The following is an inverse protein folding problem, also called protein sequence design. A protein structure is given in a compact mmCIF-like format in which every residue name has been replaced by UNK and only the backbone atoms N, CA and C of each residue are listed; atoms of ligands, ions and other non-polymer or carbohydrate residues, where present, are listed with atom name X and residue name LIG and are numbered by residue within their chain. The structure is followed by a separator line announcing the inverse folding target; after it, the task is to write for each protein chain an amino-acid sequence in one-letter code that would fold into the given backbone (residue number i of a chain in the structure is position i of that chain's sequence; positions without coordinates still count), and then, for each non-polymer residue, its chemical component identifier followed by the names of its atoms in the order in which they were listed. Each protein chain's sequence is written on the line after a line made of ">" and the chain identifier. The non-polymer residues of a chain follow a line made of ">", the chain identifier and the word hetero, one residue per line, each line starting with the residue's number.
data_IF_594616164750
#
_entry.id   IF_594616164750
#
_cell.length_a   1.000
_cell.length_b   1.000
_cell.length_c   1.000
_cell.angle_alpha   90.00
_cell.angle_beta   90.00
_cell.angle_gamma   90.00
#
_symmetry.space_group_name_H-M   'P 1'
#
loop_
_entity.id
_entity.type
_entity.pdbx_description
1 polymer ?
#
# COMPACT_ATOMS: atom_id res chain seq x y z
N UNK A 1 -169.23 183.84 -129.24
CA UNK A 1 -167.90 184.03 -129.17
C UNK A 1 -166.38 184.54 -128.29
N UNK A 2 -165.44 184.37 -128.39
CA UNK A 2 -164.72 185.33 -128.12
C UNK A 2 -164.84 186.13 -126.97
N UNK A 3 -163.59 186.38 -126.24
CA UNK A 3 -162.06 185.82 -126.11
C UNK A 3 -161.28 186.38 -124.75
N UNK A 4 -159.76 187.08 -124.88
CA UNK A 4 -159.41 187.72 -123.87
C UNK A 4 -159.98 189.14 -123.19
N UNK A 5 -159.18 190.30 -122.76
CA UNK A 5 -158.13 190.53 -122.39
C UNK A 5 -157.94 191.30 -121.42
N UNK A 6 -156.72 191.51 -120.72
CA UNK A 6 -155.50 192.46 -119.80
C UNK A 6 -156.25 193.53 -119.25
N UNK A 7 -155.91 193.39 -118.03
CA UNK A 7 -155.33 194.66 -117.08
C UNK A 7 -156.65 195.86 -117.17
N UNK A 8 -156.33 195.82 -115.51
CA UNK A 8 -156.05 197.50 -115.30
C UNK A 8 -156.71 197.75 -113.44
N UNK A 9 -156.34 198.98 -113.26
CA UNK A 9 -156.61 199.07 -111.48
C UNK A 9 -157.52 199.60 -111.05
N UNK A 10 -158.31 199.65 -109.74
CA UNK A 10 -159.09 200.25 -108.64
C UNK A 10 -160.36 199.45 -108.15
N UNK A 11 -161.04 199.45 -107.07
CA UNK A 11 -161.22 200.69 -106.57
C UNK A 11 -162.18 200.08 -104.97
N UNK A 12 -163.08 200.40 -103.97
CA UNK A 12 -162.64 201.56 -103.11
C UNK A 12 -163.18 201.41 -101.52
N UNK A 13 -162.26 201.47 -100.71
CA UNK A 13 -162.60 202.22 -99.06
C UNK A 13 -164.12 201.69 -98.46
N UNK A 14 -163.31 201.16 -96.92
CA UNK A 14 -163.93 201.94 -95.81
C UNK A 14 -164.56 200.46 -94.92
N UNK A 15 -164.17 200.10 -93.50
CA UNK A 15 -164.86 199.44 -92.83
C UNK A 15 -165.64 198.32 -92.72
N UNK A 16 -165.81 197.53 -91.47
CA UNK A 16 -165.21 197.21 -89.77
C UNK A 16 -165.28 195.41 -89.54
N UNK A 17 -164.16 194.87 -89.00
CA UNK A 17 -164.58 193.70 -88.25
C UNK A 17 -163.11 192.87 -88.39
N UNK A 18 -163.18 191.56 -87.77
CA UNK A 18 -163.71 190.87 -86.84
C UNK A 18 -163.25 189.85 -86.49
N UNK A 19 -161.73 189.96 -86.83
CA UNK A 19 -160.82 188.08 -86.67
C UNK A 19 -160.11 188.15 -85.21
N UNK A 20 -158.97 188.78 -84.93
CA UNK A 20 -157.70 188.85 -84.59
C UNK A 20 -157.63 188.78 -83.11
N UNK A 21 -158.64 187.69 -83.09
CA UNK A 21 -158.37 187.37 -81.63
C UNK A 21 -158.60 185.74 -80.82
N UNK A 22 -158.83 184.98 -82.01
CA UNK A 22 -158.88 183.42 -82.01
C UNK A 22 -157.89 182.35 -82.61
N UNK A 23 -156.71 183.12 -83.65
CA UNK A 23 -155.72 182.43 -83.99
C UNK A 23 -154.63 181.96 -83.07
N UNK A 24 -154.74 182.99 -81.95
CA UNK A 24 -153.12 183.26 -81.56
C UNK A 24 -153.62 182.02 -79.98
N UNK A 25 -154.72 181.65 -80.05
CA UNK A 25 -154.99 180.35 -78.49
C UNK A 25 -154.92 179.46 -79.17
N UNK A 26 -154.64 178.94 -80.63
CA UNK A 26 -154.85 178.08 -81.12
C UNK A 26 -152.93 177.75 -81.50
N UNK A 27 -152.54 178.40 -81.99
CA UNK A 27 -150.84 178.45 -82.05
C UNK A 27 -150.20 177.64 -80.52
N UNK A 28 -150.39 178.45 -79.63
CA UNK A 28 -149.65 177.92 -78.39
C UNK A 28 -150.52 176.60 -78.18
N UNK A 29 -151.28 176.07 -78.53
CA UNK A 29 -151.96 174.22 -77.67
C UNK A 29 -150.80 173.78 -78.35
N UNK A 30 -150.57 173.91 -79.94
CA UNK A 30 -149.47 172.89 -80.62
C UNK A 30 -148.48 173.03 -80.03
N UNK A 31 -147.76 174.13 -79.85
CA UNK A 31 -146.28 173.91 -79.04
C UNK A 31 -145.88 173.35 -78.13
N UNK A 32 -146.85 172.99 -77.45
CA UNK A 32 -146.97 172.94 -75.96
C UNK A 32 -147.10 171.21 -76.10
N UNK A 33 -148.06 170.53 -77.07
CA UNK A 33 -147.76 169.13 -77.27
C UNK A 33 -146.57 168.78 -78.13
N UNK A 34 -145.95 169.35 -79.10
CA UNK A 34 -144.80 169.36 -79.43
C UNK A 34 -143.80 169.17 -78.58
N UNK A 35 -143.46 169.70 -77.59
CA UNK A 35 -142.43 169.92 -76.51
C UNK A 35 -143.00 168.31 -75.37
N UNK A 36 -144.27 168.06 -75.49
CA UNK A 36 -144.10 167.00 -74.59
C UNK A 36 -143.43 165.43 -75.80
N UNK A 37 -143.84 165.73 -77.00
CA UNK A 37 -143.68 164.11 -77.40
C UNK A 37 -141.73 164.04 -77.82
N UNK A 38 -141.26 165.59 -77.84
CA UNK A 38 -139.76 165.26 -77.75
C UNK A 38 -139.10 164.53 -76.40
N UNK A 39 -139.57 165.41 -75.44
CA UNK A 39 -139.60 164.49 -73.46
C UNK A 39 -139.76 162.99 -73.51
N UNK A 40 -140.74 162.52 -74.41
CA UNK A 40 -141.33 161.32 -73.88
C UNK A 40 -139.94 160.37 -74.84
N UNK A 41 -139.61 160.77 -75.89
CA UNK A 41 -138.68 160.02 -77.36
C UNK A 41 -137.14 160.13 -75.88
N UNK A 42 -136.79 161.36 -75.20
CA UNK A 42 -135.27 160.73 -74.41
C UNK A 42 -135.68 159.67 -72.98
N UNK A 43 -136.33 160.11 -72.80
CA UNK A 43 -137.11 158.76 -71.34
C UNK A 43 -136.41 157.31 -71.84
N UNK A 44 -137.26 156.94 -73.10
CA UNK A 44 -137.16 155.57 -73.77
C UNK A 44 -135.63 155.48 -74.20
N UNK A 45 -134.47 156.16 -74.20
CA UNK A 45 -133.41 156.32 -74.92
C UNK A 45 -132.53 155.37 -73.42
N UNK A 46 -132.32 156.31 -72.63
CA UNK A 46 -131.67 156.16 -71.01
C UNK A 46 -131.81 154.64 -70.55
N UNK A 47 -133.38 154.27 -70.46
CA UNK A 47 -133.98 152.76 -70.00
C UNK A 47 -133.44 151.86 -71.03
N UNK A 48 -133.30 152.29 -72.43
CA UNK A 48 -132.78 150.88 -72.74
C UNK A 48 -131.25 150.37 -72.74
N UNK A 49 -130.14 151.55 -72.69
CA UNK A 49 -129.05 151.79 -72.12
C UNK A 49 -128.80 150.87 -70.89
N UNK A 50 -129.48 151.63 -70.28
CA UNK A 50 -129.29 151.39 -68.79
C UNK A 50 -129.25 149.54 -68.34
N UNK A 51 -130.35 149.07 -69.03
CA UNK A 51 -130.80 147.38 -69.21
C UNK A 51 -129.38 146.71 -70.13
N UNK A 52 -128.97 147.17 -70.81
CA UNK A 52 -127.90 146.10 -71.80
C UNK A 52 -126.72 146.83 -71.09
N UNK A 53 -126.11 147.63 -70.07
CA UNK A 53 -124.80 147.47 -69.12
C UNK A 53 -125.18 146.78 -68.05
N UNK A 54 -126.59 146.24 -67.59
CA UNK A 54 -126.87 145.15 -66.25
C UNK A 54 -126.27 144.29 -66.68
N UNK A 55 -126.87 143.63 -68.13
CA UNK A 55 -126.66 142.47 -69.03
C UNK A 55 -124.78 142.12 -69.17
N UNK A 56 -124.31 143.00 -69.21
CA UNK A 56 -122.55 142.57 -69.67
C UNK A 56 -122.23 142.45 -68.11
N UNK A 57 -122.55 143.40 -67.29
CA UNK A 57 -121.71 143.26 -65.64
C UNK A 57 -121.81 141.92 -65.17
N UNK A 58 -123.34 141.45 -65.67
CA UNK A 58 -123.63 140.26 -64.87
C UNK A 58 -123.02 138.66 -65.34
N UNK A 59 -122.53 139.12 -67.12
CA UNK A 59 -121.67 137.92 -67.71
C UNK A 59 -119.93 138.08 -67.50
N UNK A 60 -119.73 139.27 -66.71
CA UNK A 60 -118.36 139.46 -66.48
C UNK A 60 -118.49 138.76 -64.78
N UNK A 61 -119.06 138.86 -64.08
CA UNK A 61 -119.45 138.77 -62.69
C UNK A 61 -119.16 136.83 -62.87
N UNK A 62 -120.12 136.36 -63.83
CA UNK A 62 -119.78 134.80 -63.87
C UNK A 62 -118.54 134.37 -64.52
N UNK A 63 -118.04 134.99 -65.52
CA UNK A 63 -116.37 134.67 -65.70
C UNK A 63 -115.71 134.77 -64.34
N UNK A 64 -115.76 135.70 -63.70
CA UNK A 64 -114.64 135.80 -62.96
C UNK A 64 -114.99 134.74 -61.46
N UNK A 65 -116.18 134.19 -61.69
CA UNK A 65 -116.80 133.37 -60.69
C UNK A 65 -115.97 131.98 -61.50
N UNK A 66 -115.63 131.57 -62.48
CA UNK A 66 -115.72 130.45 -62.84
C UNK A 66 -114.55 130.38 -63.29
N UNK A 67 -113.73 131.55 -63.69
CA UNK A 67 -112.05 132.01 -63.30
C UNK A 67 -111.53 130.94 -61.45
N UNK A 68 -112.23 132.21 -60.74
CA UNK A 68 -112.33 131.66 -59.67
C UNK A 68 -112.12 130.54 -59.13
N UNK A 69 -113.18 129.60 -59.39
CA UNK A 69 -113.29 128.56 -59.50
C UNK A 69 -112.12 127.47 -59.69
N UNK A 70 -111.68 127.95 -61.59
CA UNK A 70 -110.58 127.31 -61.70
C UNK A 70 -109.21 127.33 -60.97
N UNK A 71 -109.31 128.84 -60.66
CA UNK A 71 -107.81 128.87 -59.25
C UNK A 71 -107.97 128.60 -58.64
N UNK A 72 -109.16 127.93 -57.92
CA UNK A 72 -109.61 127.16 -56.86
C UNK A 72 -109.21 125.70 -56.82
N UNK A 73 -109.31 125.45 -58.07
CA UNK A 73 -109.24 124.09 -58.47
C UNK A 73 -107.88 123.50 -58.42
N UNK A 74 -107.29 124.46 -59.49
CA UNK A 74 -105.73 124.61 -59.62
C UNK A 74 -105.12 124.45 -58.54
N UNK A 75 -105.09 125.10 -57.67
CA UNK A 75 -104.48 125.23 -56.06
C UNK A 75 -104.62 124.36 -55.40
N UNK A 76 -106.05 123.53 -55.00
CA UNK A 76 -106.49 122.50 -54.50
C UNK A 76 -105.44 121.04 -55.26
N UNK A 77 -105.35 121.30 -56.09
CA UNK A 77 -104.39 120.01 -56.57
C UNK A 77 -102.94 120.28 -56.73
N UNK A 78 -102.21 121.31 -56.85
CA UNK A 78 -101.19 121.88 -56.20
C UNK A 78 -100.81 121.66 -54.82
N UNK A 79 -101.73 122.17 -54.12
CA UNK A 79 -101.54 121.55 -52.34
C UNK A 79 -101.80 120.00 -52.39
N UNK A 80 -102.38 119.34 -52.90
CA UNK A 80 -102.74 117.76 -53.15
C UNK A 80 -101.22 117.11 -53.62
N UNK A 81 -100.59 117.56 -54.76
CA UNK A 81 -99.31 117.41 -54.96
C UNK A 81 -98.30 117.94 -54.25
N UNK A 82 -98.59 118.86 -53.47
CA UNK A 82 -97.31 118.99 -52.66
C UNK A 82 -96.99 117.92 -51.41
N UNK A 83 -98.69 117.64 -50.55
CA UNK A 83 -98.53 116.65 -49.72
C UNK A 83 -98.04 115.48 -50.36
N UNK A 84 -98.86 114.70 -51.53
CA UNK A 84 -98.20 113.68 -52.04
C UNK A 84 -96.51 113.80 -52.18
N UNK A 85 -95.98 114.59 -52.30
CA UNK A 85 -94.50 115.07 -52.53
C UNK A 85 -93.38 114.97 -51.49
N UNK A 86 -94.46 115.42 -50.32
CA UNK A 86 -93.75 115.57 -49.00
C UNK A 86 -93.88 114.49 -48.29
N UNK A 87 -95.56 113.37 -48.56
CA UNK A 87 -95.20 112.11 -47.86
C UNK A 87 -94.28 111.21 -48.77
N UNK A 88 -94.05 111.55 -49.87
CA UNK A 88 -92.71 110.45 -51.06
C UNK A 88 -91.93 111.13 -50.53
N UNK A 89 -91.76 111.88 -50.06
CA UNK A 89 -89.88 112.52 -49.74
C UNK A 89 -90.20 111.82 -48.39
N UNK A 90 -90.97 112.45 -47.28
CA UNK A 90 -90.48 111.72 -46.09
C UNK A 90 -90.63 109.73 -46.01
N UNK A 91 -91.46 109.01 -46.76
CA UNK A 91 -91.01 107.63 -47.23
C UNK A 91 -89.58 107.30 -47.24
N UNK A 92 -89.29 108.11 -48.43
CA UNK A 92 -87.99 108.00 -48.74
C UNK A 92 -86.58 107.95 -47.91
N UNK A 93 -86.82 109.42 -47.42
CA UNK A 93 -86.13 109.43 -46.19
C UNK A 93 -85.48 108.58 -44.84
N UNK A 94 -87.29 107.92 -44.44
CA UNK A 94 -87.42 106.84 -43.84
C UNK A 94 -86.22 105.89 -44.33
N UNK A 95 -87.06 104.90 -45.50
CA UNK A 95 -86.13 104.45 -46.08
C UNK A 95 -84.18 104.29 -46.23
N UNK A 96 -84.19 105.57 -46.54
CA UNK A 96 -82.81 105.75 -46.73
C UNK A 96 -82.13 105.85 -45.23
N UNK A 97 -82.84 106.03 -44.25
CA UNK A 97 -82.28 105.74 -42.76
C UNK A 97 -82.00 104.45 -42.25
N UNK A 98 -83.40 104.14 -42.61
CA UNK A 98 -83.35 102.06 -42.28
C UNK A 98 -82.27 101.90 -42.98
N UNK A 99 -81.79 101.70 -44.13
CA UNK A 99 -80.92 101.36 -45.08
C UNK A 99 -79.66 101.66 -44.41
N UNK A 100 -79.86 102.66 -43.85
CA UNK A 100 -78.26 102.91 -43.17
C UNK A 100 -78.16 102.64 -42.00
N UNK A 101 -79.18 102.26 -41.42
CA UNK A 101 -78.93 101.46 -39.99
C UNK A 101 -78.81 99.66 -40.31
N UNK A 102 -79.11 99.54 -41.22
CA UNK A 102 -78.83 98.12 -41.62
C UNK A 102 -77.50 97.80 -42.20
N UNK A 103 -76.61 98.99 -42.80
CA UNK A 103 -75.39 98.99 -43.68
C UNK A 103 -74.79 99.42 -42.20
N UNK A 104 -74.56 100.31 -41.34
CA UNK A 104 -73.82 99.96 -40.32
C UNK A 104 -73.62 98.70 -39.59
N UNK A 105 -75.25 98.30 -39.41
CA UNK A 105 -75.27 97.22 -38.44
C UNK A 105 -74.55 95.83 -38.98
N UNK A 106 -74.82 95.77 -40.50
CA UNK A 106 -73.92 94.62 -41.45
C UNK A 106 -72.70 95.25 -41.56
N UNK A 107 -72.31 95.90 -41.24
CA UNK A 107 -70.55 96.86 -40.90
C UNK A 107 -70.31 96.32 -39.55
N UNK A 108 -70.65 96.70 -38.44
CA UNK A 108 -70.57 96.06 -37.33
C UNK A 108 -70.34 94.44 -37.67
N UNK A 109 -71.17 93.89 -37.74
CA UNK A 109 -71.29 91.74 -37.82
C UNK A 109 -70.25 91.27 -38.52
N UNK A 110 -69.62 92.47 -39.72
CA UNK A 110 -68.31 92.10 -41.26
C UNK A 110 -67.12 92.43 -40.53
N UNK A 111 -67.48 93.53 -39.53
CA UNK A 111 -66.07 93.82 -38.71
C UNK A 111 -65.60 92.94 -37.68
N UNK A 112 -66.41 92.47 -36.88
CA UNK A 112 -66.78 91.06 -35.98
C UNK A 112 -66.05 89.94 -36.40
N UNK A 113 -66.64 89.50 -37.68
CA UNK A 113 -66.28 88.28 -38.50
C UNK A 113 -65.13 88.65 -38.77
N UNK A 114 -64.85 89.56 -39.28
CA UNK A 114 -63.16 89.56 -39.83
C UNK A 114 -62.49 89.52 -38.59
N UNK A 115 -62.83 90.30 -36.97
CA UNK A 115 -61.51 89.89 -36.15
C UNK A 115 -61.91 88.51 -35.38
N UNK A 116 -62.67 87.78 -35.82
CA UNK A 116 -62.92 86.51 -35.71
C UNK A 116 -61.86 85.77 -36.62
N UNK A 117 -61.98 85.73 -37.29
CA UNK A 117 -61.19 84.98 -38.35
C UNK A 117 -59.58 85.52 -38.34
N UNK A 118 -59.60 86.86 -38.30
CA UNK A 118 -57.96 87.31 -37.55
C UNK A 118 -57.25 86.48 -36.44
N UNK A 119 -58.48 86.13 -35.43
CA UNK A 119 -58.04 85.36 -34.42
C UNK A 119 -57.81 84.04 -34.61
N UNK A 120 -58.78 83.56 -35.24
CA UNK A 120 -58.73 81.79 -35.88
C UNK A 120 -57.30 82.00 -36.91
N UNK A 121 -56.98 82.66 -37.63
CA UNK A 121 -55.33 82.42 -38.60
C UNK A 121 -54.39 82.69 -37.77
N UNK A 122 -54.23 83.03 -36.55
CA UNK A 122 -53.47 83.38 -35.33
C UNK A 122 -53.48 81.98 -34.57
N UNK A 123 -54.23 81.57 -34.05
CA UNK A 123 -54.30 80.08 -33.20
C UNK A 123 -54.21 79.45 -34.39
N UNK A 124 -54.16 79.22 -35.69
CA UNK A 124 -54.28 78.05 -36.90
C UNK A 124 -52.68 78.48 -36.82
N UNK A 125 -51.94 79.44 -36.88
CA UNK A 125 -50.61 79.70 -37.56
C UNK A 125 -49.76 78.61 -35.93
N UNK A 126 -50.42 79.35 -33.97
CA UNK A 126 -49.66 79.03 -33.38
C UNK A 126 -50.04 77.41 -33.18
N UNK A 127 -50.78 77.08 -33.77
CA UNK A 127 -51.58 75.00 -33.58
C UNK A 127 -50.10 74.84 -34.53
N UNK A 128 -49.93 75.25 -36.03
CA UNK A 128 -49.09 74.99 -36.96
C UNK A 128 -47.86 75.02 -36.75
N UNK A 129 -47.36 75.85 -35.68
CA UNK A 129 -45.49 75.73 -35.23
C UNK A 129 -45.33 74.82 -34.21
N UNK A 130 -47.18 74.64 -33.59
CA UNK A 130 -46.60 73.15 -31.92
C UNK A 130 -46.51 71.87 -32.87
N UNK A 131 -47.05 71.66 -34.17
CA UNK A 131 -47.36 70.42 -34.76
C UNK A 131 -45.75 70.35 -35.68
N UNK A 132 -44.91 71.28 -35.95
CA UNK A 132 -43.98 71.56 -36.20
C UNK A 132 -42.74 70.98 -35.50
N UNK A 133 -43.05 71.43 -34.14
CA UNK A 133 -42.14 70.99 -33.16
C UNK A 133 -42.31 69.77 -32.56
N UNK A 134 -43.48 69.35 -32.28
CA UNK A 134 -43.92 67.98 -31.76
C UNK A 134 -43.36 66.79 -33.31
N UNK A 135 -43.68 67.36 -34.29
CA UNK A 135 -42.73 66.14 -35.80
C UNK A 135 -41.61 66.32 -35.27
N UNK A 136 -40.84 67.77 -35.45
CA UNK A 136 -38.86 67.71 -34.49
C UNK A 136 -38.58 66.79 -33.21
N UNK A 137 -39.61 66.75 -32.81
CA UNK A 137 -39.35 65.66 -31.10
C UNK A 137 -39.66 64.64 -31.92
N UNK A 138 -40.53 64.04 -31.90
CA UNK A 138 -40.84 62.68 -32.71
C UNK A 138 -39.81 61.81 -33.68
N UNK A 139 -39.43 62.75 -34.28
CA UNK A 139 -38.30 62.62 -35.12
C UNK A 139 -36.69 62.52 -34.78
N UNK A 140 -37.00 63.27 -33.43
CA UNK A 140 -35.24 63.33 -32.58
C UNK A 140 -35.72 61.54 -31.41
N UNK A 141 -36.82 61.40 -31.22
CA UNK A 141 -36.88 60.37 -30.09
C UNK A 141 -36.86 59.03 -30.94
N UNK A 142 -36.94 59.30 -32.62
CA UNK A 142 -37.20 57.85 -33.23
C UNK A 142 -35.95 57.40 -33.16
N UNK A 143 -35.13 58.75 -33.83
CA UNK A 143 -33.43 58.54 -33.70
C UNK A 143 -32.73 58.15 -32.38
N UNK A 144 -33.25 58.74 -31.79
CA UNK A 144 -32.85 58.12 -29.65
C UNK A 144 -33.33 56.55 -30.07
N UNK A 145 -34.29 56.52 -30.15
CA UNK A 145 -35.05 54.76 -29.88
C UNK A 145 -33.99 54.06 -30.65
N UNK A 146 -33.84 54.21 -32.31
CA UNK A 146 -33.08 53.68 -33.00
C UNK A 146 -31.71 52.98 -32.75
N UNK A 147 -30.97 54.79 -32.31
CA UNK A 147 -29.63 54.71 -31.65
C UNK A 147 -29.61 53.66 -30.32
N UNK A 148 -30.47 53.79 -29.27
CA UNK A 148 -31.16 52.27 -28.31
C UNK A 148 -31.05 51.32 -28.76
N UNK A 149 -31.97 50.88 -29.75
CA UNK A 149 -32.19 49.90 -30.00
C UNK A 149 -30.85 48.88 -31.17
N UNK A 150 -30.12 49.75 -31.37
CA UNK A 150 -28.76 49.49 -32.05
C UNK A 150 -27.70 48.78 -30.85
N UNK A 151 -27.83 49.58 -29.64
CA UNK A 151 -26.68 49.27 -28.45
C UNK A 151 -27.18 48.24 -27.74
N UNK A 152 -28.67 48.31 -27.63
CA UNK A 152 -29.29 46.91 -26.70
C UNK A 152 -28.89 45.95 -28.35
N UNK A 153 -28.50 45.73 -29.19
CA UNK A 153 -28.26 44.40 -29.83
C UNK A 153 -26.72 43.91 -30.16
N UNK A 154 -26.12 45.49 -29.89
CA UNK A 154 -24.61 45.38 -29.86
C UNK A 154 -24.15 45.12 -28.02
N UNK A 155 -25.13 45.07 -27.13
CA UNK A 155 -25.02 44.89 -26.03
C UNK A 155 -25.53 42.94 -25.86
N UNK A 156 -26.41 42.20 -26.45
CA UNK A 156 -27.04 41.37 -26.66
C UNK A 156 -25.81 39.93 -27.34
N UNK A 157 -25.23 40.42 -28.42
CA UNK A 157 -23.96 40.20 -28.88
C UNK A 157 -22.98 39.86 -28.30
N UNK A 158 -22.05 41.39 -27.23
CA UNK A 158 -21.33 41.03 -26.92
C UNK A 158 -21.54 40.15 -25.38
N UNK A 159 -22.92 40.72 -24.97
CA UNK A 159 -23.05 39.20 -23.67
C UNK A 159 -23.07 37.84 -24.22
N UNK A 160 -23.57 37.20 -25.37
CA UNK A 160 -23.57 35.99 -25.76
C UNK A 160 -22.33 35.57 -26.48
N UNK A 161 -21.44 36.62 -27.27
CA UNK A 161 -19.75 36.27 -26.83
C UNK A 161 -19.24 35.83 -25.61
N UNK A 162 -19.45 36.58 -24.56
CA UNK A 162 -19.48 36.37 -23.49
C UNK A 162 -19.83 34.89 -22.74
N UNK A 163 -20.76 34.60 -22.93
CA UNK A 163 -21.63 33.51 -22.32
C UNK A 163 -20.81 32.03 -23.06
N UNK A 164 -20.30 32.53 -23.84
CA UNK A 164 -19.86 31.36 -25.18
C UNK A 164 -18.60 31.35 -24.24
N UNK A 165 -17.64 32.35 -24.29
CA UNK A 165 -16.21 32.46 -23.85
C UNK A 165 -15.84 31.68 -22.41
N UNK A 166 -17.38 31.99 -21.63
CA UNK A 166 -17.54 31.30 -20.07
C UNK A 166 -18.02 29.74 -20.10
N UNK A 167 -18.86 29.32 -21.12
CA UNK A 167 -19.13 27.95 -20.92
C UNK A 167 -17.85 27.17 -21.98
N UNK A 168 -16.76 27.76 -23.07
CA UNK A 168 -15.41 26.90 -23.21
C UNK A 168 -14.64 27.06 -21.70
N UNK A 169 -14.37 28.27 -21.12
CA UNK A 169 -13.85 28.40 -19.86
C UNK A 169 -14.17 27.60 -18.89
N UNK A 170 -15.26 26.56 -18.77
CA UNK A 170 -16.12 25.95 -17.91
C UNK A 170 -15.49 24.48 -18.24
N UNK A 171 -16.22 24.38 -19.52
CA UNK A 171 -15.58 23.10 -20.12
C UNK A 171 -13.52 22.41 -20.01
N UNK A 172 -13.23 23.88 -20.02
CA UNK A 172 -11.38 23.44 -19.80
C UNK A 172 -11.53 23.06 -18.25
N UNK A 173 -11.98 24.15 -17.99
CA UNK A 173 -11.95 23.70 -16.49
C UNK A 173 -12.48 22.45 -15.91
N UNK A 174 -13.50 21.72 -16.42
CA UNK A 174 -13.79 20.45 -16.15
C UNK A 174 -12.37 19.57 -16.60
N UNK A 175 -12.20 19.56 -17.79
CA UNK A 175 -11.12 18.73 -18.33
C UNK A 175 -9.73 18.61 -17.66
N UNK A 176 -9.69 20.00 -16.99
CA UNK A 176 -8.37 19.92 -16.40
C UNK A 176 -8.52 19.41 -15.18
N UNK A 177 -9.55 19.68 -14.51
CA UNK A 177 -9.86 18.43 -13.09
C UNK A 177 -10.19 17.04 -13.15
N UNK A 178 -10.46 16.97 -14.55
CA UNK A 178 -10.14 14.85 -14.66
C UNK A 178 -8.77 14.29 -15.26
N UNK A 179 -7.85 15.49 -15.63
CA UNK A 179 -6.87 15.38 -15.70
C UNK A 179 -6.22 15.78 -14.70
N UNK A 180 -5.89 16.45 -14.11
CA UNK A 180 -5.79 16.45 -12.36
C UNK A 180 -5.92 15.09 -11.67
N UNK A 181 -7.43 14.51 -11.96
CA UNK A 181 -7.56 13.67 -11.06
C UNK A 181 -7.16 12.52 -11.46
N UNK A 182 -7.13 11.92 -12.42
CA UNK A 182 -6.37 10.63 -13.43
C UNK A 182 -4.54 11.34 -12.71
N UNK A 183 -3.93 12.29 -12.86
CA UNK A 183 -2.99 12.36 -12.61
C UNK A 183 -2.28 12.06 -11.23
N UNK A 184 -3.21 12.42 -10.28
CA UNK A 184 -3.62 12.37 -9.07
C UNK A 184 -3.23 11.13 -8.68
N UNK A 185 -4.27 9.80 -9.31
CA UNK A 185 -4.51 8.51 -9.11
C UNK A 185 -3.44 7.78 -9.47
N UNK A 186 -2.80 7.86 -10.65
CA UNK A 186 -1.42 7.69 -11.60
C UNK A 186 -0.42 7.69 -10.40
N UNK A 187 -0.36 8.86 -9.44
CA UNK A 187 0.68 8.89 -8.37
C UNK A 187 0.66 8.36 -7.35
N UNK A 188 -0.78 8.16 -6.86
CA UNK A 188 -0.81 7.10 -5.90
C UNK A 188 -0.97 5.87 -6.12
N UNK A 189 -1.00 5.19 -7.32
CA UNK A 189 -1.00 3.61 -7.64
C UNK A 189 0.70 3.49 -7.57
N UNK A 190 1.60 5.22 -8.12
CA UNK A 190 2.98 4.47 -8.28
C UNK A 190 3.58 4.61 -7.24
N UNK A 191 2.90 5.07 -6.03
CA UNK A 191 3.58 5.37 -4.68
C UNK A 191 3.21 4.12 -3.67
N UNK A 192 2.09 3.42 -4.28
CA UNK A 192 1.60 2.19 -3.43
C UNK A 192 2.79 0.80 -4.22
N UNK A 193 2.85 1.54 -5.35
CA UNK A 193 4.05 -0.01 -5.68
C UNK A 193 5.47 0.35 -5.40
N UNK A 194 5.64 1.59 -5.09
CA UNK A 194 6.95 2.01 -4.74
C UNK A 194 7.48 1.70 -2.96
N UNK A 195 6.21 1.45 -2.42
CA UNK A 195 5.78 0.95 -1.19
C UNK A 195 5.87 -0.60 -0.82
N UNK A 196 5.74 -1.09 -2.17
CA UNK A 196 5.54 -2.64 -1.93
C UNK A 196 6.86 -2.94 -2.16
N UNK A 197 7.55 -2.59 -3.19
CA UNK A 197 9.15 -2.18 -3.46
C UNK A 197 10.02 -2.72 -2.04
N UNK A 198 9.65 -1.31 -1.94
CA UNK A 198 10.71 -1.31 -0.29
C UNK A 198 10.29 -2.03 0.84
N UNK A 199 9.62 -2.48 0.61
CA UNK A 199 8.93 -3.64 1.45
C UNK A 199 9.86 -4.99 0.79
N UNK A 200 9.45 -5.00 -0.13
CA UNK A 200 10.45 -6.62 -1.22
C UNK A 200 11.69 -6.43 -0.88
N UNK A 201 12.39 -4.86 -1.25
CA UNK A 201 14.08 -4.74 -1.17
C UNK A 201 14.26 -5.01 0.48
N UNK A 202 13.69 -4.77 1.54
CA UNK A 202 13.57 -4.71 3.02
C UNK A 202 14.20 -6.62 3.69
N UNK A 203 12.90 -6.86 2.43
CA UNK A 203 12.79 -8.86 2.40
C UNK A 203 14.02 -9.50 2.02
N UNK A 204 14.63 -9.12 1.32
CA UNK A 204 15.76 -9.20 0.21
C UNK A 204 17.27 -8.91 0.77
N UNK A 205 17.22 -7.59 1.34
CA UNK A 205 18.61 -7.64 2.06
C UNK A 205 18.32 -8.13 3.48
N UNK A 206 17.29 -8.94 4.52
CA UNK A 206 17.61 -9.71 5.48
C UNK A 206 17.73 -10.83 4.98
N UNK A 207 17.16 -11.61 3.84
CA UNK A 207 17.55 -12.55 3.10
C UNK A 207 19.08 -13.05 2.45
N UNK A 208 19.72 -11.52 1.70
CA UNK A 208 20.95 -11.68 1.81
C UNK A 208 21.73 -11.65 3.32
N UNK A 209 21.67 -11.19 4.41
CA UNK A 209 21.88 -10.40 5.73
C UNK A 209 22.67 -12.13 6.30
N UNK A 210 21.43 -13.04 6.09
CA UNK A 210 21.00 -14.19 6.91
C UNK A 210 21.82 -15.32 6.14
N UNK A 211 22.00 -15.19 4.79
CA UNK A 211 22.71 -16.17 3.83
C UNK A 211 24.01 -15.71 3.84
N UNK A 212 24.59 -14.44 4.68
CA UNK A 212 26.03 -13.91 4.46
C UNK A 212 26.34 -14.91 5.91
N UNK A 213 25.60 -14.58 6.53
CA UNK A 213 25.81 -15.17 8.55
C UNK A 213 26.15 -16.69 7.63
N UNK A 214 24.89 -17.34 7.57
CA UNK A 214 25.56 -19.14 7.06
C UNK A 214 26.79 -18.88 6.41
N UNK A 215 27.20 -18.02 5.38
CA UNK A 215 28.58 -18.48 4.90
C UNK A 215 29.75 -18.55 5.44
N UNK A 216 29.88 -17.27 6.61
CA UNK A 216 30.49 -16.83 7.38
C UNK A 216 30.69 -18.47 8.51
N UNK A 217 29.88 -18.85 8.57
CA UNK A 217 29.87 -20.15 9.75
C UNK A 217 30.12 -21.22 9.25
N UNK A 218 29.78 -21.82 7.74
CA UNK A 218 29.79 -22.54 6.81
C UNK A 218 31.83 -22.61 7.00
N UNK A 219 32.54 -21.53 6.84
CA UNK A 219 33.90 -21.12 6.53
C UNK A 219 34.17 -21.46 7.81
N UNK A 220 33.97 -21.36 8.70
CA UNK A 220 34.65 -21.07 10.29
C UNK A 220 34.37 -22.77 10.63
N UNK A 221 33.69 -22.97 10.21
CA UNK A 221 33.25 -24.79 10.33
C UNK A 221 34.20 -25.72 9.37
N UNK A 222 34.62 -25.12 8.26
CA UNK A 222 35.43 -25.36 7.12
C UNK A 222 37.08 -25.29 7.57
N UNK A 223 37.35 -24.45 8.29
CA UNK A 223 38.51 -24.26 8.79
C UNK A 223 38.68 -24.41 10.25
N UNK A 224 38.05 -24.95 11.09
CA UNK A 224 38.42 -25.60 12.26
C UNK A 224 38.29 -27.68 11.84
N UNK A 225 37.68 -27.87 10.83
CA UNK A 225 37.27 -28.94 10.07
C UNK A 225 39.17 -29.61 9.49
N UNK A 226 39.57 -28.33 8.66
CA UNK A 226 40.71 -28.69 7.95
C UNK A 226 42.07 -28.42 9.27
N UNK A 227 41.88 -28.02 10.22
CA UNK A 227 42.71 -27.17 11.25
C UNK A 227 43.23 -28.84 12.12
N UNK A 228 41.72 -29.32 12.31
CA UNK A 228 41.64 -31.14 12.72
C UNK A 228 42.22 -32.15 12.14
N UNK A 229 41.67 -31.88 10.75
CA UNK A 229 42.53 -33.04 9.89
C UNK A 229 44.05 -32.39 9.75
N UNK A 230 44.63 -31.45 10.11
CA UNK A 230 46.06 -31.42 9.86
C UNK A 230 46.74 -31.63 11.46
N UNK A 231 46.18 -31.55 12.54
CA UNK A 231 46.48 -32.27 13.58
C UNK A 231 46.52 -33.92 13.68
N UNK A 232 45.04 -34.39 13.09
CA UNK A 232 45.42 -35.71 12.66
C UNK A 232 46.05 -36.17 11.50
N UNK A 233 46.93 -35.51 11.01
CA UNK A 233 47.75 -35.84 9.89
C UNK A 233 48.94 -36.04 10.50
N UNK A 234 49.36 -34.86 11.77
CA UNK A 234 50.91 -35.30 12.36
C UNK A 234 50.94 -35.97 13.71
N UNK A 235 49.36 -36.10 13.95
CA UNK A 235 49.06 -37.17 15.08
C UNK A 235 49.39 -38.60 14.59
N UNK A 236 48.85 -38.81 13.08
CA UNK A 236 49.17 -40.08 12.34
C UNK A 236 51.04 -39.81 11.62
N UNK A 237 51.38 -39.04 11.70
CA UNK A 237 52.82 -39.24 11.37
C UNK A 237 53.39 -39.47 12.47
N UNK A 238 53.52 -38.97 13.54
CA UNK A 238 54.07 -39.29 14.74
C UNK A 238 53.66 -40.49 15.34
N UNK A 239 52.86 -41.28 15.48
CA UNK A 239 52.58 -42.89 15.29
C UNK A 239 53.17 -43.36 14.81
N UNK A 240 53.85 -43.33 13.27
CA UNK A 240 54.40 -44.36 12.09
C UNK A 240 56.02 -43.84 12.53
N UNK A 241 56.46 -42.89 12.93
CA UNK A 241 57.50 -42.78 13.55
C UNK A 241 57.95 -43.56 14.68
N UNK A 242 56.68 -43.74 15.97
CA UNK A 242 56.82 -44.18 16.95
C UNK A 242 57.00 -46.01 16.49
N UNK A 243 56.21 -46.06 15.26
CA UNK A 243 56.00 -47.48 15.21
C UNK A 243 57.29 -47.94 14.33
N UNK A 244 58.61 -47.30 13.57
CA UNK A 244 59.08 -47.78 13.07
C UNK A 244 60.46 -47.73 14.26
N UNK A 245 60.49 -46.56 14.92
CA UNK A 245 61.52 -47.18 15.91
C UNK A 245 61.19 -47.76 16.78
N UNK A 246 59.72 -48.76 16.80
CA UNK A 246 59.63 -49.78 18.29
C UNK A 246 60.25 -50.85 17.26
N UNK A 247 59.46 -51.29 15.43
CA UNK A 247 60.27 -52.04 14.77
C UNK A 247 61.68 -52.10 14.66
N UNK A 248 62.36 -51.33 14.97
CA UNK A 248 63.93 -50.76 14.38
C UNK A 248 64.16 -51.59 16.34
N UNK A 249 63.73 -51.27 17.77
CA UNK A 249 64.25 -51.72 18.73
C UNK A 249 63.73 -53.08 18.82
N UNK A 250 62.68 -53.60 18.15
CA UNK A 250 62.09 -55.02 18.26
C UNK A 250 63.33 -55.67 17.58
N UNK A 251 63.71 -55.59 16.16
CA UNK A 251 64.59 -55.60 15.24
C UNK A 251 65.77 -56.65 15.99
N UNK A 252 66.45 -55.22 16.77
CA UNK A 252 67.78 -55.03 17.69
C UNK A 252 67.49 -56.15 19.13
N UNK A 253 66.39 -56.20 19.86
CA UNK A 253 65.85 -57.98 20.30
C UNK A 253 66.24 -59.26 20.27
N UNK A 254 65.26 -59.18 18.60
CA UNK A 254 65.33 -60.37 18.02
C UNK A 254 66.78 -60.76 17.35
N UNK A 255 67.44 -59.94 17.38
CA UNK A 255 68.80 -59.98 16.67
C UNK A 255 70.13 -60.75 18.15
N UNK A 256 69.50 -59.93 19.62
CA UNK A 256 70.22 -59.70 20.77
C UNK A 256 69.47 -61.81 21.15
N UNK A 257 68.73 -61.72 21.10
CA UNK A 257 67.88 -62.95 21.57
C UNK A 257 68.48 -63.93 20.59
N UNK A 258 68.80 -64.49 19.62
CA UNK A 258 69.24 -64.76 18.48
C UNK A 258 70.34 -65.20 18.94
N UNK A 259 71.59 -64.17 19.08
CA UNK A 259 72.68 -64.34 19.72
C UNK A 259 73.07 -65.27 21.22
N UNK A 260 71.89 -64.31 21.82
CA UNK A 260 72.05 -65.21 23.29
C UNK A 260 71.84 -66.67 23.02
N UNK A 261 70.94 -66.95 22.23
CA UNK A 261 69.80 -68.46 22.16
C UNK A 261 71.57 -69.04 21.53
N UNK A 262 72.21 -68.53 20.47
CA UNK A 262 73.26 -69.57 19.78
C UNK A 262 74.49 -69.25 21.13
N UNK A 263 74.70 -68.84 21.87
CA UNK A 263 75.50 -68.42 22.77
C UNK A 263 75.24 -69.60 23.67
N UNK A 264 73.71 -69.74 24.62
CA UNK A 264 73.54 -70.87 25.06
C UNK A 264 73.38 -72.39 24.19
N UNK A 265 73.05 -72.01 23.19
CA UNK A 265 73.14 -74.01 22.74
C UNK A 265 74.86 -74.32 22.43
N UNK A 266 76.19 -73.25 22.68
CA UNK A 266 77.54 -73.45 22.52
C UNK A 266 77.54 -73.12 24.22
N UNK A 267 77.46 -73.11 24.78
CA UNK A 267 77.19 -73.23 26.48
C UNK A 267 76.63 -75.08 26.81
N UNK A 268 75.44 -75.26 26.33
CA UNK A 268 74.90 -76.61 26.18
C UNK A 268 75.84 -77.87 26.08
N UNK A 269 76.44 -77.60 24.71
CA UNK A 269 77.68 -78.19 23.94
C UNK A 269 78.83 -78.45 24.56
N UNK A 270 79.42 -77.31 25.54
CA UNK A 270 80.58 -77.34 26.05
C UNK A 270 79.87 -78.11 27.68
N UNK A 271 78.75 -78.21 28.03
CA UNK A 271 78.82 -78.65 29.10
C UNK A 271 78.55 -80.19 29.16
N UNK A 272 77.88 -80.94 28.43
CA UNK A 272 77.54 -82.32 27.52
C UNK A 272 79.06 -82.84 27.58
N UNK A 273 80.16 -82.17 27.10
CA UNK A 273 81.19 -83.17 27.11
C UNK A 273 82.09 -82.96 28.13
N UNK A 274 82.31 -81.76 28.99
CA UNK A 274 82.69 -81.84 30.44
C UNK A 274 82.01 -83.11 31.60
N UNK A 275 81.09 -83.00 30.86
CA UNK A 275 79.72 -83.78 31.62
C UNK A 275 80.23 -85.76 31.59
N UNK A 276 80.49 -85.50 29.93
CA UNK A 276 81.26 -86.54 30.24
C UNK A 276 82.34 -87.59 30.60
N UNK A 277 82.94 -86.70 30.49
CA UNK A 277 84.72 -86.90 30.81
C UNK A 277 84.28 -87.12 32.66
N UNK A 278 83.73 -86.57 33.36
CA UNK A 278 83.61 -86.96 34.73
C UNK A 278 82.91 -87.67 34.72
N UNK A 279 82.13 -88.59 34.15
CA UNK A 279 81.20 -89.76 34.45
C UNK A 279 82.24 -91.11 34.07
N UNK A 280 83.23 -90.81 32.89
CA UNK A 280 84.06 -91.59 32.67
C UNK A 280 84.76 -92.25 33.90
N UNK A 281 85.41 -91.25 34.09
CA UNK A 281 86.76 -91.21 35.38
C UNK A 281 85.73 -92.05 36.87
N UNK A 282 84.71 -91.78 37.27
CA UNK A 282 84.11 -91.96 38.00
C UNK A 282 83.78 -93.47 37.87
N UNK A 283 83.08 -93.84 36.38
CA UNK A 283 82.89 -95.69 36.53
C UNK A 283 84.46 -96.40 36.85
N UNK A 284 85.39 -96.06 36.22
CA UNK A 284 86.92 -96.75 36.38
C UNK A 284 87.28 -97.25 37.41
N UNK A 285 87.23 -95.89 38.59
CA UNK A 285 87.75 -96.08 40.04
C UNK A 285 86.87 -97.32 40.39
N UNK A 286 85.67 -97.32 40.38
CA UNK A 286 84.87 -97.95 40.93
C UNK A 286 85.16 -99.37 40.72
N UNK A 287 84.68 -99.63 39.66
CA UNK A 287 85.69 -100.95 38.87
C UNK A 287 86.62 -101.48 39.46
N UNK A 288 87.78 -101.23 39.68
CA UNK A 288 89.09 -101.28 39.93
C UNK A 288 88.73 -102.20 41.87
N UNK A 289 87.93 -101.11 42.44
CA UNK A 289 87.69 -101.22 43.96
C UNK A 289 87.12 -102.22 44.28
N UNK A 290 86.07 -102.78 43.60
CA UNK A 290 85.31 -104.54 43.28
C UNK A 290 85.81 -105.25 43.34
N UNK A 291 86.47 -105.23 41.97
CA UNK A 291 87.77 -106.64 41.98
C UNK A 291 88.56 -106.44 43.10
N UNK A 292 89.37 -106.02 43.66
CA UNK A 292 90.45 -105.92 44.49
C UNK A 292 89.40 -106.60 45.83
N UNK A 293 88.38 -105.81 45.95
CA UNK A 293 87.38 -106.82 47.34
C UNK A 293 86.76 -108.22 46.93
N UNK A 294 86.60 -108.26 46.15
CA UNK A 294 85.89 -109.71 45.59
C UNK A 294 87.53 -110.65 45.60
N UNK A 295 88.48 -110.65 45.05
CA UNK A 295 89.47 -111.11 44.86
C UNK A 295 90.11 -112.12 46.41
N UNK A 296 89.64 -111.38 47.33
CA UNK A 296 90.38 -111.77 48.89
C UNK A 296 89.44 -112.12 49.82
N UNK A 297 88.12 -111.80 49.45
CA UNK A 297 86.55 -112.62 49.89
C UNK A 297 86.35 -113.69 49.33
N UNK A 298 86.67 -114.29 48.06
CA UNK A 298 86.21 -115.30 47.64
C UNK A 298 86.55 -116.71 47.75
N UNK A 299 87.96 -116.55 48.58
CA UNK A 299 88.32 -118.02 49.46
C UNK A 299 88.04 -118.57 50.57
N UNK A 300 86.85 -117.54 51.34
CA UNK A 300 86.08 -118.13 52.31
C UNK A 300 84.83 -119.14 51.83
N UNK A 301 84.27 -120.09 51.89
CA UNK A 301 84.07 -121.21 51.47
C UNK A 301 82.60 -121.39 51.70
N UNK A 302 81.81 -120.29 52.53
CA UNK A 302 80.95 -120.45 53.02
C UNK A 302 79.89 -118.68 52.90
N UNK A 303 80.47 -118.45 51.77
CA UNK A 303 80.02 -116.33 51.46
C UNK A 303 79.26 -116.51 50.03
N UNK A 304 78.34 -116.12 49.77
CA UNK A 304 77.40 -115.93 48.34
C UNK A 304 77.73 -114.79 48.09
N UNK A 305 78.96 -113.94 46.85
CA UNK A 305 79.15 -113.15 46.67
C UNK A 305 77.72 -112.79 45.21
N UNK A 306 77.17 -111.83 45.47
CA UNK A 306 75.97 -111.37 44.01
C UNK A 306 76.51 -110.03 43.90
N UNK A 307 76.99 -109.30 42.98
CA UNK A 307 76.95 -108.13 42.11
C UNK A 307 78.22 -107.31 42.99
N UNK A 308 77.83 -106.38 43.92
CA UNK A 308 78.02 -105.43 44.87
C UNK A 308 78.64 -105.95 46.01
N UNK A 309 77.66 -107.11 46.32
CA UNK A 309 77.28 -107.52 48.03
C UNK A 309 77.80 -109.13 48.24
N UNK A 310 77.99 -109.15 49.30
CA UNK A 310 78.51 -110.16 50.22
C UNK A 310 77.59 -110.74 50.99
N UNK A 311 77.31 -111.97 51.05
CA UNK A 311 76.46 -112.55 52.26
C UNK A 311 76.84 -113.69 52.88
N UNK A 312 76.46 -113.75 53.91
CA UNK A 312 76.34 -114.61 54.69
C UNK A 312 75.34 -115.05 55.89
N UNK A 313 75.21 -115.94 56.09
CA UNK A 313 74.04 -116.86 57.32
C UNK A 313 74.28 -116.52 58.32
N UNK A 314 73.22 -115.78 58.92
CA UNK A 314 73.05 -115.20 60.04
C UNK A 314 73.77 -116.42 61.52
N UNK A 315 73.14 -117.52 60.96
CA UNK A 315 73.87 -118.77 62.14
C UNK A 315 75.38 -118.59 62.25
N UNK A 316 76.21 -117.85 61.19
CA UNK A 316 78.22 -117.70 61.15
C UNK A 316 78.21 -117.09 62.42
N UNK A 317 76.85 -116.30 62.55
CA UNK A 317 77.66 -114.61 63.36
C UNK A 317 77.18 -114.67 65.17
N UNK A 318 75.65 -115.79 64.94
CA UNK A 318 75.06 -115.63 66.01
C UNK A 318 73.82 -116.59 66.51
N UNK A 319 74.05 -116.89 67.85
CA UNK A 319 73.02 -117.65 68.20
C UNK A 319 71.29 -117.73 67.78
N UNK A 320 70.66 -118.46 68.25
CA UNK A 320 69.16 -118.67 67.23
C UNK A 320 68.15 -117.34 68.59
N UNK A 321 67.57 -116.31 68.04
CA UNK A 321 67.18 -115.16 68.42
C UNK A 321 67.93 -114.58 69.38
N UNK A 322 69.24 -114.96 69.44
CA UNK A 322 70.07 -113.51 69.81
C UNK A 322 71.06 -112.72 68.98
N UNK A 323 71.51 -111.25 69.31
CA UNK A 323 71.87 -110.64 68.81
C UNK A 323 73.93 -110.58 68.77
N UNK A 324 74.29 -111.08 69.76
CA UNK A 324 75.33 -111.46 70.56
C UNK A 324 75.43 -112.19 69.79
N UNK A 325 77.42 -111.98 69.48
CA UNK A 325 78.30 -112.70 68.23
C UNK A 325 79.16 -113.62 69.03
N UNK A 326 79.09 -114.73 68.38
CA UNK A 326 79.59 -116.14 68.85
C UNK A 326 81.20 -116.02 68.60
N UNK A 327 81.95 -116.99 69.06
CA UNK A 327 83.55 -116.73 68.79
C UNK A 327 84.28 -116.90 67.69
N UNK A 328 83.16 -118.37 66.94
CA UNK A 328 83.34 -118.60 65.82
C UNK A 328 83.25 -117.45 64.48
N UNK A 329 82.32 -116.40 64.82
CA UNK A 329 81.67 -115.65 64.56
C UNK A 329 82.59 -114.15 64.41
N UNK A 330 83.31 -113.85 65.39
CA UNK A 330 84.17 -112.99 66.12
C UNK A 330 85.09 -113.38 65.02
N UNK A 331 86.06 -114.45 64.86
CA UNK A 331 86.99 -114.43 64.66
C UNK A 331 86.66 -114.58 63.02
N UNK A 332 85.91 -114.72 62.33
CA UNK A 332 85.43 -114.58 61.23
C UNK A 332 85.18 -112.72 60.76
N UNK A 333 85.02 -111.77 61.81
CA UNK A 333 84.64 -110.46 61.25
C UNK A 333 85.82 -109.81 61.55
N UNK A 334 86.80 -110.50 62.13
CA UNK A 334 88.23 -109.94 61.86
C UNK A 334 88.65 -110.28 60.92
N UNK A 335 88.75 -111.52 60.06
CA UNK A 335 89.38 -111.92 59.20
C UNK A 335 88.70 -109.92 57.92
N UNK A 336 87.28 -110.16 57.94
CA UNK A 336 87.06 -109.04 57.39
C UNK A 336 87.25 -107.28 57.54
N UNK A 337 87.65 -106.82 58.99
CA UNK A 337 87.94 -105.65 59.38
C UNK A 337 89.20 -105.99 58.94
N UNK A 338 90.22 -106.99 59.34
CA UNK A 338 91.26 -106.52 58.29
C UNK A 338 91.62 -106.64 56.83
N UNK A 339 90.73 -107.00 56.03
CA UNK A 339 90.45 -106.50 54.49
C UNK A 339 89.94 -105.15 54.74
N UNK A 340 88.86 -104.85 55.42
CA UNK A 340 88.22 -103.63 54.78
C UNK A 340 89.34 -102.49 55.15
N UNK A 341 90.25 -102.55 56.90
CA UNK A 341 91.34 -101.33 56.86
C UNK A 341 91.87 -101.24 55.96
N UNK A 342 92.94 -102.04 55.12
CA UNK A 342 93.94 -102.72 53.95
C UNK A 342 93.33 -102.02 52.45
N UNK A 343 92.12 -102.06 52.70
CA UNK A 343 91.51 -101.49 51.45
C UNK A 343 90.80 -99.82 51.97
N UNK A 344 90.57 -99.55 52.48
CA UNK A 344 90.60 -98.24 52.93
C UNK A 344 91.28 -97.26 52.84
N UNK A 345 92.63 -97.62 53.22
CA UNK A 345 94.02 -96.60 52.85
C UNK A 345 93.91 -96.51 51.53
N UNK A 346 93.78 -97.36 50.48
CA UNK A 346 93.48 -97.26 49.40
C UNK A 346 92.37 -96.27 48.34
N UNK A 347 92.01 -95.86 49.31
CA UNK A 347 90.60 -95.23 48.56
C UNK A 347 90.49 -94.15 48.46
N UNK A 348 90.63 -92.89 47.62
CA UNK A 348 91.28 -91.40 47.71
C UNK A 348 89.99 -91.22 48.97
N UNK A 349 90.30 -89.89 49.75
CA UNK A 349 89.07 -89.51 50.40
C UNK A 349 88.04 -88.65 49.52
N UNK A 350 88.54 -88.22 48.53
CA UNK A 350 87.34 -87.76 47.88
C UNK A 350 85.58 -88.41 47.45
N UNK A 351 85.87 -89.53 47.82
CA UNK A 351 85.32 -90.54 47.43
C UNK A 351 84.47 -90.68 48.91
N UNK A 352 83.32 -90.61 48.98
CA UNK A 352 82.09 -90.64 49.91
C UNK A 352 81.23 -91.73 49.93
N UNK A 353 82.56 -92.95 49.94
CA UNK A 353 81.96 -94.39 49.91
C UNK A 353 81.54 -94.80 51.67
N UNK A 354 80.73 -95.61 51.95
CA UNK A 354 80.59 -96.30 52.86
C UNK A 354 80.15 -97.55 53.19
N UNK A 355 80.51 -98.56 53.85
CA UNK A 355 79.58 -100.23 54.07
C UNK A 355 78.87 -99.74 54.85
N UNK A 356 78.03 -100.59 54.40
CA UNK A 356 76.30 -100.74 54.77
C UNK A 356 76.61 -102.24 55.29
N UNK A 357 76.04 -102.87 56.39
CA UNK A 357 75.93 -103.90 57.04
C UNK A 357 74.36 -104.12 57.26
N UNK A 358 73.87 -104.89 56.50
CA UNK A 358 72.29 -105.11 55.62
C UNK A 358 71.87 -106.66 57.34
N UNK A 359 71.29 -106.24 57.71
CA UNK A 359 70.18 -107.29 58.25
C UNK A 359 69.15 -108.01 58.43
N UNK A 360 68.42 -109.28 58.55
CA UNK A 360 67.59 -110.01 58.02
C UNK A 360 67.10 -111.11 58.89
N UNK A 361 65.77 -110.93 58.90
CA UNK A 361 65.15 -112.35 59.61
C UNK A 361 64.15 -113.22 58.68
N UNK A 362 63.76 -114.49 59.05
CA UNK A 362 62.87 -115.12 58.12
C UNK A 362 61.18 -114.37 58.95
N UNK A 363 60.16 -114.87 58.34
CA UNK A 363 58.62 -114.27 58.34
C UNK A 363 58.28 -114.87 59.77
N UNK A 364 59.02 -115.83 60.63
CA UNK A 364 58.46 -115.98 62.00
C UNK A 364 58.84 -114.71 62.85
N UNK A 365 58.00 -114.65 63.52
CA UNK A 365 57.32 -113.60 64.30
C UNK A 365 58.30 -113.64 65.78
N UNK A 366 59.54 -112.78 66.06
CA UNK A 366 59.84 -112.66 67.00
C UNK A 366 59.09 -111.72 68.19
N UNK A 367 59.18 -112.08 69.27
CA UNK A 367 58.74 -110.70 70.10
C UNK A 367 59.16 -110.94 71.97
N UNK A 368 60.31 -110.70 71.77
CA UNK A 368 60.91 -111.23 73.16
C UNK A 368 61.19 -109.82 74.59
N UNK A 369 60.74 -109.76 75.05
CA UNK A 369 61.43 -108.48 75.63
C UNK A 369 62.76 -107.35 75.69
N UNK A 370 63.45 -107.95 74.73
CA UNK A 370 64.91 -107.46 73.71
C UNK A 370 64.65 -106.95 72.59
N UNK A 371 64.19 -108.11 71.61
CA UNK A 371 63.43 -108.05 70.21
C UNK A 371 62.37 -108.10 70.13
N UNK A 372 61.48 -107.02 70.21
CA UNK A 372 59.82 -106.47 70.07
C UNK A 372 59.36 -107.86 68.92
N UNK A 373 60.26 -107.24 67.99
CA UNK A 373 60.13 -107.50 66.31
C UNK A 373 61.14 -108.09 65.95
N UNK A 374 61.07 -108.50 64.52
CA UNK A 374 62.25 -108.93 63.67
C UNK A 374 62.88 -107.38 63.47
N UNK A 375 62.48 -106.65 63.26
CA UNK A 375 63.20 -105.18 63.12
C UNK A 375 64.37 -104.97 64.01
N UNK A 376 63.51 -105.14 65.23
CA UNK A 376 64.90 -105.29 66.01
C UNK A 376 65.62 -105.97 66.36
N UNK A 377 65.25 -107.27 66.27
CA UNK A 377 66.35 -108.17 65.79
C UNK A 377 67.63 -108.09 65.05
N UNK A 378 67.17 -107.83 63.73
CA UNK A 378 67.90 -107.37 62.42
C UNK A 378 68.74 -105.85 62.72
N UNK A 379 67.70 -105.24 63.21
CA UNK A 379 68.83 -104.11 63.37
C UNK A 379 69.87 -104.18 64.27
N UNK A 380 69.24 -104.77 66.00
CA UNK A 380 70.62 -105.29 66.30
C UNK A 380 71.86 -106.19 65.77
N UNK A 381 71.45 -107.42 65.31
CA UNK A 381 72.21 -108.22 64.62
C UNK A 381 73.44 -107.25 63.75
N UNK A 382 72.86 -106.35 62.94
CA UNK A 382 73.48 -104.95 62.08
C UNK A 382 74.22 -104.38 62.93
N UNK A 383 73.87 -103.45 63.88
CA UNK A 383 74.33 -103.19 64.61
C UNK A 383 75.43 -103.40 65.44
N UNK A 384 75.71 -105.18 66.27
CA UNK A 384 76.28 -105.55 66.72
C UNK A 384 77.83 -105.75 66.25
N UNK A 385 77.40 -106.25 64.43
CA UNK A 385 78.65 -106.39 63.59
C UNK A 385 79.64 -105.26 63.12
N UNK A 386 78.50 -104.06 62.87
CA UNK A 386 78.96 -102.63 62.89
C UNK A 386 80.02 -102.44 63.72
N UNK A 387 79.91 -102.60 65.56
CA UNK A 387 80.55 -102.19 66.35
C UNK A 387 81.77 -103.00 66.33
N UNK A 388 81.49 -104.33 66.32
CA UNK A 388 82.99 -105.29 66.52
C UNK A 388 84.10 -104.40 64.92
N UNK A 389 83.42 -104.25 63.96
CA UNK A 389 84.23 -104.07 62.77
C UNK A 389 84.65 -102.29 63.17
N UNK A 390 83.93 -101.64 64.00
CA UNK A 390 84.47 -100.36 64.96
C UNK A 390 85.68 -100.58 65.80
N UNK A 391 85.57 -101.44 67.14
CA UNK A 391 86.54 -102.19 67.68
C UNK A 391 87.93 -102.60 67.16
N UNK A 392 87.66 -103.53 66.22
CA UNK A 392 88.57 -104.18 65.05
C UNK A 392 89.18 -103.08 64.55
N UNK A 393 88.86 -101.57 64.62
CA UNK A 393 89.36 -100.08 63.88
C UNK A 393 88.98 -99.88 62.64
N UNK A 394 87.98 -100.57 62.08
CA UNK A 394 87.34 -100.08 60.75
C UNK A 394 86.87 -98.32 61.14
N UNK A 395 86.96 -97.71 60.47
CA UNK A 395 86.18 -96.26 60.92
C UNK A 395 85.26 -95.69 60.85
N UNK A 396 84.44 -95.66 61.75
CA UNK A 396 83.01 -95.64 62.10
C UNK A 396 81.99 -94.62 61.04
N UNK A 397 83.09 -93.79 60.41
CA UNK A 397 82.27 -93.20 59.24
C UNK A 397 82.14 -93.42 58.07
N UNK A 398 83.22 -94.43 58.27
CA UNK A 398 82.26 -95.42 56.78
C UNK A 398 82.23 -96.37 56.74
N UNK A 399 81.08 -96.64 57.78
CA UNK A 399 80.20 -97.55 58.77
C UNK A 399 78.50 -97.39 58.58
N UNK A 400 77.85 -98.29 58.17
CA UNK A 400 76.73 -98.02 58.73
C UNK A 400 75.62 -99.12 58.51
N UNK A 401 74.61 -99.30 59.69
CA UNK A 401 73.86 -100.66 60.11
C UNK A 401 72.42 -100.15 60.03
N UNK A 402 71.45 -101.41 58.84
CA UNK A 402 70.57 -100.97 58.19
C UNK A 402 69.61 -102.48 58.56
N UNK A 403 69.10 -102.97 60.01
CA UNK A 403 68.03 -103.74 59.64
C UNK A 403 66.80 -103.91 58.79
N UNK A 404 65.97 -104.93 58.25
CA UNK A 404 64.96 -105.02 57.28
C UNK A 404 64.15 -105.83 57.91
N UNK A 405 64.22 -106.26 59.09
CA UNK A 405 63.22 -107.59 59.33
C UNK A 405 63.32 -108.90 58.29
N UNK A 406 62.03 -109.00 58.00
CA UNK A 406 61.79 -110.41 57.20
C UNK A 406 61.10 -109.47 55.87
N UNK A 407 61.15 -107.98 55.49
CA UNK A 407 60.80 -107.60 54.75
C UNK A 407 61.53 -107.59 53.39
N UNK A 408 62.57 -108.39 53.65
CA UNK A 408 63.07 -108.53 52.10
C UNK A 408 63.57 -109.98 52.17
N UNK A 409 62.76 -110.56 51.89
CA UNK A 409 63.26 -112.23 51.53
C UNK A 409 64.15 -112.67 50.46
N UNK A 410 64.85 -113.58 50.50
CA UNK A 410 65.74 -114.17 49.26
C UNK A 410 64.64 -115.11 48.27
N UNK A 411 64.24 -115.56 49.52
CA UNK A 411 62.95 -116.96 49.38
C UNK A 411 61.85 -117.22 49.44
N UNK A 412 61.07 -117.15 49.38
CA UNK A 412 59.20 -117.07 50.01
C UNK A 412 58.66 -118.67 50.53
N UNK A 413 59.64 -119.47 50.65
CA UNK A 413 58.85 -120.53 50.98
C UNK A 413 59.33 -120.91 51.98
N UNK A 414 58.45 -122.10 53.26
CA UNK A 414 58.22 -122.23 54.65
C UNK A 414 59.59 -123.07 54.81
N UNK A 415 59.91 -124.20 54.02
CA UNK A 415 61.16 -125.00 54.17
C UNK A 415 61.89 -124.10 55.01
N UNK A 416 62.90 -125.33 56.22
CA UNK A 416 63.80 -124.83 56.97
C UNK A 416 65.16 -124.51 56.15
N UNK A 417 65.31 -124.14 55.08
CA UNK A 417 66.48 -124.43 54.13
C UNK A 417 66.19 -122.75 53.92
N UNK A 418 64.63 -122.17 53.26
CA UNK A 418 64.36 -121.04 52.34
C UNK A 418 64.25 -120.08 53.54
N UNK A 419 63.76 -120.54 55.14
CA UNK A 419 63.95 -119.84 55.97
C UNK A 419 65.69 -119.05 56.68
N UNK A 420 66.35 -120.25 56.22
CA UNK A 420 67.88 -120.04 56.62
C UNK A 420 68.54 -119.14 55.50
N UNK A 421 68.02 -118.99 55.01
CA UNK A 421 68.60 -118.42 53.02
C UNK A 421 68.20 -116.95 53.58
N UNK A 422 66.72 -116.41 54.35
CA UNK A 422 66.04 -115.35 54.55
C UNK A 422 66.68 -114.47 55.89
N UNK A 423 67.14 -115.53 56.43
CA UNK A 423 68.16 -114.72 58.43
C UNK A 423 69.42 -114.82 57.83
N UNK A 424 69.94 -113.46 57.13
CA UNK A 424 71.14 -113.67 56.43
C UNK A 424 72.22 -111.97 57.00
N UNK A 425 72.94 -111.45 56.95
CA UNK A 425 73.60 -110.65 56.83
C UNK A 425 74.58 -109.98 55.80
N UNK A 426 74.02 -109.03 55.03
CA UNK A 426 74.59 -108.30 53.71
C UNK A 426 75.76 -107.52 53.89
N UNK A 427 76.54 -107.63 53.43
CA UNK A 427 77.78 -106.44 53.25
C UNK A 427 77.20 -105.55 51.87
N UNK A 428 76.99 -104.73 51.58
CA UNK A 428 77.16 -103.98 50.81
C UNK A 428 77.93 -102.54 50.70
N UNK A 429 78.64 -101.82 49.56
CA UNK A 429 79.28 -100.66 49.37
C UNK A 429 77.90 -99.78 48.97
N UNK A 430 78.03 -98.73 49.71
CA UNK A 430 76.78 -97.38 49.14
C UNK A 430 77.68 -96.24 49.04
N UNK A 431 77.10 -95.08 48.37
CA UNK A 431 77.87 -93.75 48.50
C UNK A 431 76.89 -93.19 49.78
N UNK A 432 77.23 -92.28 50.30
CA UNK A 432 76.65 -91.82 51.50
C UNK A 432 75.50 -90.42 50.97
#
# INVERSE_FOLDING_TARGET
>A
MRGGDRRNRSSVNIWPGFVDALAAVLLAFVFVLLLFVVSQLYLSTQLTDRNQALESLRAELSEMADTLSMERDQRARLEEQVSGLYEELHATLSQRDEAREALELTREELEAAREQVRIGESDLEASLMEIASLQQDISALRAVRDDLESRVGELEASLDETEEEMGAIRDRNRELQARLADAQERTRLAQEKIETRDLRIRDLVAEIEDRQDAIEQEQQLTADAEARVESLRQQVQALRDQISSLAESLQIEEETVAEQQARIDTLVERLNVALAEEVEELSDYRSEFFGRLREVLGDIEEIEIVGDRFRFQSELFFETASADIGADGEARLEQVALILRRIADRIPPEIDWVLQVEGHTDRRPISTAEFPSNWELSTARAQSILYFLIDQGVPPDRLAAVGYGEYQPLAEGDDPEDLARNRRIELRLSNR
#
